data_IF_663579657658
#
_entry.id   IF_663579657658
#
_cell.length_a   1.000
_cell.length_b   1.000
_cell.length_c   1.000
_cell.angle_alpha   90.00
_cell.angle_beta   90.00
_cell.angle_gamma   90.00
#
_symmetry.space_group_name_H-M   'P 1'
#
loop_
_entity.id
_entity.type
_entity.pdbx_description
1 polymer ?
#
# COMPACT_ATOMS: atom_id res chain seq x y z
N UNK A 1 -35.12 -40.68 5.05
CA UNK A 1 -34.02 -40.09 3.82
C UNK A 1 -34.17 -38.80 3.74
N UNK A 2 -33.10 -37.88 4.32
CA UNK A 2 -33.16 -36.34 4.84
C UNK A 2 -31.83 -36.06 3.92
N UNK A 3 -31.78 -35.68 2.88
CA UNK A 3 -30.69 -34.76 1.67
C UNK A 3 -30.71 -33.71 2.56
N UNK A 4 -29.58 -33.65 3.05
CA UNK A 4 -29.00 -32.13 4.29
C UNK A 4 -28.42 -31.34 2.66
N UNK A 5 -28.85 -30.49 1.72
CA UNK A 5 -27.74 -29.59 0.77
C UNK A 5 -27.40 -28.35 2.02
N UNK A 6 -26.34 -28.60 2.51
CA UNK A 6 -25.63 -27.12 3.40
C UNK A 6 -24.79 -26.39 2.38
N UNK A 7 -25.04 -26.01 1.56
CA UNK A 7 -24.30 -25.02 0.65
C UNK A 7 -23.73 -23.82 1.07
N UNK A 8 -22.70 -23.64 1.97
CA UNK A 8 -21.95 -22.63 2.48
C UNK A 8 -21.31 -21.92 1.27
N UNK A 9 -21.68 -20.91 0.61
CA UNK A 9 -21.43 -19.97 0.36
C UNK A 9 -20.71 -18.87 1.04
N UNK A 10 -19.53 -19.08 1.86
CA UNK A 10 -18.96 -17.91 2.51
C UNK A 10 -17.76 -17.18 1.67
N UNK A 11 -17.72 -16.99 0.89
CA UNK A 11 -16.68 -16.60 -0.39
C UNK A 11 -17.22 -15.43 -0.72
N UNK A 12 -17.72 -14.60 -0.32
CA UNK A 12 -17.94 -13.30 -0.77
C UNK A 12 -17.95 -11.99 0.20
N UNK A 13 -17.25 -11.65 1.38
CA UNK A 13 -16.78 -11.15 1.80
C UNK A 13 -15.20 -10.54 1.65
N UNK A 14 -14.99 -10.00 0.15
CA UNK A 14 -13.62 -9.25 -0.15
C UNK A 14 -13.85 -7.96 0.55
N UNK A 15 -13.12 -7.51 1.70
CA UNK A 15 -13.72 -5.86 2.14
C UNK A 15 -12.61 -4.92 0.39
N UNK A 16 -13.73 -4.83 -0.06
CA UNK A 16 -13.87 -4.12 -0.90
C UNK A 16 -13.26 -2.16 -0.06
N UNK A 17 -11.99 -2.11 0.22
CA UNK A 17 -11.93 -1.16 0.64
C UNK A 17 -12.06 0.35 -0.34
N UNK A 18 -12.34 0.19 -1.06
CA UNK A 18 -13.30 1.31 -2.17
C UNK A 18 -14.74 1.43 -1.95
N UNK A 19 -15.21 0.42 -1.41
CA UNK A 19 -16.41 0.55 -0.90
C UNK A 19 -16.95 1.70 0.50
N UNK A 20 -16.03 1.49 1.45
CA UNK A 20 -15.91 2.43 2.42
C UNK A 20 -15.39 3.97 2.12
N UNK A 21 -14.93 4.58 1.32
CA UNK A 21 -14.75 5.61 0.72
C UNK A 21 -16.40 6.19 0.06
N UNK A 22 -16.81 5.21 -0.65
CA UNK A 22 -18.00 5.57 -1.58
C UNK A 22 -19.26 5.92 -1.11
N UNK A 23 -19.27 5.35 0.48
CA UNK A 23 -20.52 5.57 1.56
C UNK A 23 -20.17 6.70 2.26
N UNK A 24 -19.41 8.01 2.36
CA UNK A 24 -19.06 8.69 2.78
C UNK A 24 -20.82 9.91 2.28
N UNK A 25 -21.11 9.42 1.30
CA UNK A 25 -22.80 10.44 1.09
C UNK A 25 -24.17 10.12 1.56
N UNK A 26 -24.30 8.68 2.42
CA UNK A 26 -25.78 8.60 2.96
C UNK A 26 -25.87 8.89 4.21
N UNK A 27 -25.11 9.14 4.96
CA UNK A 27 -24.98 8.93 6.70
C UNK A 27 -25.33 9.99 7.72
N UNK A 28 -24.31 10.97 7.57
CA UNK A 28 -24.25 12.37 8.65
C UNK A 28 -24.18 13.29 8.51
N UNK A 29 -24.73 14.13 7.21
CA UNK A 29 -24.91 15.46 7.67
C UNK A 29 -24.84 16.59 9.01
N UNK A 30 -25.61 15.76 9.87
CA UNK A 30 -26.91 16.37 10.55
C UNK A 30 -25.86 16.62 11.55
N UNK A 31 -24.79 16.29 11.70
CA UNK A 31 -23.80 16.24 13.31
C UNK A 31 -22.39 16.89 12.78
N UNK A 32 -22.16 17.37 11.41
CA UNK A 32 -20.92 17.69 10.98
C UNK A 32 -20.73 19.63 11.57
N UNK A 33 -19.67 19.42 11.94
CA UNK A 33 -19.80 21.08 11.98
C UNK A 33 -18.96 21.87 11.33
N UNK A 34 -19.19 23.47 11.25
CA UNK A 34 -18.83 24.15 10.42
C UNK A 34 -17.58 23.70 9.99
N UNK A 35 -16.58 23.44 11.03
CA UNK A 35 -15.33 23.31 10.68
C UNK A 35 -14.88 21.91 9.80
N UNK A 36 -15.70 21.37 9.84
CA UNK A 36 -15.72 20.04 8.75
C UNK A 36 -16.27 20.26 7.58
N UNK A 37 -17.04 21.41 7.43
CA UNK A 37 -17.64 21.59 5.49
C UNK A 37 -16.44 22.69 5.52
N UNK A 38 -15.88 23.45 6.38
CA UNK A 38 -14.80 24.38 5.72
C UNK A 38 -13.27 23.24 5.50
N UNK A 39 -12.97 22.24 6.01
CA UNK A 39 -12.02 21.56 5.90
C UNK A 39 -11.96 20.49 4.58
N UNK A 40 -13.83 20.08 4.36
CA UNK A 40 -13.90 19.40 3.24
C UNK A 40 -14.08 19.83 1.83
N UNK A 41 -14.30 21.13 1.83
CA UNK A 41 -14.46 22.16 0.64
C UNK A 41 -12.76 22.93 0.23
N UNK A 42 -11.71 22.65 1.64
CA UNK A 42 -10.87 23.60 1.38
C UNK A 42 -10.63 24.95 1.57
N UNK A 43 -11.45 25.27 2.19
CA UNK A 43 -11.62 26.75 2.48
C UNK A 43 -10.87 27.10 3.44
N UNK A 44 -9.42 27.38 3.18
CA UNK A 44 -8.50 27.91 4.55
C UNK A 44 -8.79 29.27 4.86
N UNK A 45 -8.95 30.04 4.41
CA UNK A 45 -9.50 31.29 5.45
C UNK A 45 -10.61 31.37 6.14
N UNK A 46 -11.67 30.33 6.33
CA UNK A 46 -13.02 30.14 6.92
C UNK A 46 -12.38 28.72 8.01
N UNK A 47 -11.58 28.09 7.43
CA UNK A 47 -10.83 27.07 8.88
C UNK A 47 -10.26 27.71 9.58
N UNK A 48 -9.34 28.93 9.49
CA UNK A 48 -8.38 29.32 10.22
C UNK A 48 -9.27 30.43 10.90
N UNK A 49 -10.78 31.11 10.45
CA UNK A 49 -11.41 32.08 11.29
C UNK A 49 -12.46 31.08 11.98
N UNK A 50 -12.46 30.42 11.58
CA UNK A 50 -13.18 29.08 12.54
C UNK A 50 -12.73 28.70 13.71
N UNK A 51 -11.03 28.47 13.94
CA UNK A 51 -10.19 28.30 14.73
C UNK A 51 -9.41 29.58 15.45
N UNK A 52 -9.79 30.74 15.00
CA UNK A 52 -9.88 32.00 15.76
C UNK A 52 -10.44 32.38 16.74
N UNK A 53 -12.32 31.97 16.42
CA UNK A 53 -13.17 31.76 16.56
C UNK A 53 -13.29 30.85 18.21
N UNK A 54 -12.19 29.77 18.30
CA UNK A 54 -12.73 29.17 19.07
C UNK A 54 -13.34 27.76 19.25
N UNK A 55 -13.24 27.42 17.93
CA UNK A 55 -14.09 25.87 17.70
C UNK A 55 -12.84 25.19 17.65
N UNK A 56 -13.24 23.64 18.14
CA UNK A 56 -12.48 22.61 18.44
C UNK A 56 -12.14 22.07 17.46
N UNK A 57 -10.58 22.07 16.95
CA UNK A 57 -10.02 21.68 15.61
C UNK A 57 -10.33 19.90 16.00
N UNK A 58 -10.58 18.96 16.82
CA UNK A 58 -11.17 18.22 17.31
C UNK A 58 -12.01 17.41 17.55
N UNK A 59 -13.49 18.34 17.07
CA UNK A 59 -14.18 17.98 17.22
C UNK A 59 -14.81 16.35 16.05
N UNK A 60 -15.72 15.64 17.04
CA UNK A 60 -15.72 14.75 16.02
C UNK A 60 -17.52 14.20 15.74
N UNK A 61 -17.46 13.95 14.09
CA UNK A 61 -18.76 13.36 13.98
C UNK A 61 -19.05 12.09 14.98
N UNK A 62 -20.68 11.74 14.73
CA UNK A 62 -20.47 10.18 15.52
C UNK A 62 -19.90 9.27 14.98
N UNK A 63 -19.70 9.25 13.55
CA UNK A 63 -18.28 8.37 13.39
C UNK A 63 -16.91 8.28 13.34
N UNK A 64 -16.71 9.29 14.54
CA UNK A 64 -15.54 9.68 14.96
C UNK A 64 -15.02 10.59 14.04
N UNK A 65 -15.34 11.37 12.93
CA UNK A 65 -14.47 11.74 11.58
C UNK A 65 -14.18 13.12 12.67
N UNK A 66 -12.71 13.41 11.92
CA UNK A 66 -12.26 15.42 12.24
C UNK A 66 -12.40 15.96 11.13
N UNK A 67 -12.19 17.03 11.30
CA UNK A 67 -11.85 18.15 10.02
C UNK A 67 -10.79 17.41 9.33
N UNK A 68 -9.85 17.04 10.22
CA UNK A 68 -8.43 16.63 9.86
C UNK A 68 -8.48 15.41 8.41
N UNK A 69 -9.46 14.63 9.14
CA UNK A 69 -10.02 13.53 8.48
C UNK A 69 -10.30 13.63 6.70
N UNK A 70 -11.26 15.30 6.93
CA UNK A 70 -12.22 15.68 5.90
C UNK A 70 -11.18 16.58 4.87
N UNK A 71 -10.37 17.45 5.98
CA UNK A 71 -9.21 17.45 4.51
C UNK A 71 -8.14 16.82 4.25
N UNK A 72 -8.41 15.69 4.58
CA UNK A 72 -7.03 14.89 3.87
C UNK A 72 -8.00 13.58 2.75
N UNK A 73 -9.33 13.76 2.98
CA UNK A 73 -9.90 13.15 1.84
C UNK A 73 -10.46 14.03 1.01
N UNK A 74 -10.15 15.57 0.90
CA UNK A 74 -10.24 16.40 0.10
C UNK A 74 -9.05 17.13 -0.47
N UNK A 75 -8.02 16.28 -0.32
CA UNK A 75 -6.58 16.53 -1.06
C UNK A 75 -6.30 18.36 -0.51
N UNK A 76 -7.20 18.65 0.49
CA UNK A 76 -6.29 19.92 1.07
C UNK A 76 -5.77 19.77 2.29
N UNK A 77 -4.00 19.57 1.73
CA UNK A 77 -3.08 20.36 2.09
C UNK A 77 -2.46 21.52 3.02
N UNK A 78 -3.04 22.74 2.59
CA UNK A 78 -2.72 24.03 3.07
C UNK A 78 -4.17 23.67 4.35
N UNK A 79 -5.01 23.18 3.95
CA UNK A 79 -6.42 23.14 5.49
C UNK A 79 -5.73 22.24 6.86
N UNK A 80 -5.12 21.19 6.30
CA UNK A 80 -4.72 19.94 7.17
C UNK A 80 -3.82 20.49 7.77
N UNK A 81 -2.61 21.34 7.28
CA UNK A 81 -1.53 22.04 7.82
C UNK A 81 -2.48 23.14 8.78
N UNK A 82 -2.98 23.98 8.44
CA UNK A 82 -3.60 24.78 9.63
C UNK A 82 -4.51 24.55 10.72
N UNK A 83 -4.95 23.30 10.05
CA UNK A 83 -5.62 22.40 11.59
C UNK A 83 -4.87 21.35 12.42
N UNK A 84 -3.59 21.23 11.67
CA UNK A 84 -2.34 20.51 12.92
C UNK A 84 -2.00 21.25 13.53
N UNK A 85 -1.39 22.72 12.86
CA UNK A 85 -0.36 23.90 13.29
C UNK A 85 -1.63 23.73 15.29
N UNK A 86 -2.83 24.14 14.30
CA UNK A 86 -3.94 24.39 16.17
C UNK A 86 -3.85 23.36 17.06
N UNK A 87 -3.03 22.16 16.68
CA UNK A 87 -3.54 20.96 17.80
C UNK A 87 -4.23 19.85 17.07
N UNK A 88 -4.63 19.79 15.91
CA UNK A 88 -5.58 18.41 15.53
C UNK A 88 -4.26 17.49 15.68
N UNK A 89 -5.25 16.41 16.20
CA UNK A 89 -4.90 14.98 16.46
C UNK A 89 -4.50 14.39 14.88
N UNK A 90 -3.14 14.04 14.89
CA UNK A 90 -3.21 13.89 13.42
C UNK A 90 -3.46 11.80 13.80
N UNK A 91 -3.11 11.62 14.53
CA UNK A 91 -3.57 10.35 14.90
C UNK A 91 -4.81 9.67 15.47
N UNK A 92 -5.82 10.99 15.33
CA UNK A 92 -7.02 10.51 15.33
C UNK A 92 -8.07 8.92 14.31
N UNK A 93 -8.82 8.58 14.91
CA UNK A 93 -9.14 6.86 14.24
C UNK A 93 -10.57 7.51 14.26
N UNK A 94 -11.21 6.94 13.38
CA UNK A 94 -12.50 7.01 13.23
C UNK A 94 -13.27 5.88 14.02
N UNK A 95 -14.67 5.11 13.91
CA UNK A 95 -14.97 3.91 14.63
C UNK A 95 -14.50 2.68 13.61
N UNK A 96 -14.55 2.89 12.29
CA UNK A 96 -13.84 2.03 11.33
C UNK A 96 -12.22 1.61 11.91
N UNK A 97 -10.98 2.67 12.54
CA UNK A 97 -10.42 2.42 12.57
C UNK A 97 -9.43 3.17 11.54
N UNK A 98 -9.90 4.03 10.80
CA UNK A 98 -9.42 4.77 9.40
C UNK A 98 -8.56 6.43 10.29
N UNK A 99 -7.83 6.41 9.68
CA UNK A 99 -6.95 7.55 9.98
C UNK A 99 -6.41 8.90 9.23
N UNK A 100 -6.28 9.77 9.21
CA UNK A 100 -6.45 10.88 8.18
C UNK A 100 -5.43 10.42 7.26
N UNK A 101 -4.19 9.90 8.00
CA UNK A 101 -3.05 9.29 6.90
C UNK A 101 -3.91 8.05 6.00
N UNK A 102 -4.54 7.37 6.58
CA UNK A 102 -4.90 6.19 5.54
C UNK A 102 -5.62 7.23 4.29
N UNK A 103 -6.74 8.01 4.61
CA UNK A 103 -7.51 8.97 3.69
C UNK A 103 -6.40 9.61 2.85
N UNK A 104 -5.33 10.40 3.38
CA UNK A 104 -4.48 11.10 2.53
C UNK A 104 -3.95 9.56 1.58
N UNK A 105 -3.66 8.77 1.66
CA UNK A 105 -2.87 7.35 1.35
C UNK A 105 -3.97 6.94 0.13
N UNK A 106 -5.16 6.80 0.75
CA UNK A 106 -6.80 6.75 -0.34
C UNK A 106 -6.97 7.44 -1.93
N UNK A 107 -6.63 8.67 -1.27
CA UNK A 107 -7.17 9.72 -1.90
C UNK A 107 -5.47 9.57 -3.43
N UNK A 108 -4.63 9.65 -2.96
CA UNK A 108 -3.41 9.78 -3.62
C UNK A 108 -2.48 11.22 -2.97
N UNK A 109 -3.19 11.91 -2.35
CA UNK A 109 -2.50 13.23 -1.51
C UNK A 109 -1.27 13.47 -0.73
N UNK A 110 0.20 12.93 -1.31
CA UNK A 110 1.38 12.91 -1.37
C UNK A 110 1.51 14.29 -0.71
N UNK A 111 1.05 15.68 -0.60
CA UNK A 111 1.17 16.59 0.12
C UNK A 111 0.71 16.42 1.34
N UNK A 112 -0.51 16.26 1.71
CA UNK A 112 -1.18 15.98 2.92
C UNK A 112 -0.46 14.51 3.43
N UNK A 113 0.00 12.99 3.02
CA UNK A 113 1.08 12.61 3.36
C UNK A 113 2.16 12.92 4.12
N UNK A 114 3.02 13.47 3.29
CA UNK A 114 4.13 13.99 4.29
C UNK A 114 3.43 15.34 5.25
N UNK A 115 3.18 16.21 5.33
CA UNK A 115 2.27 16.82 6.38
C UNK A 115 1.86 16.39 7.47
N UNK A 116 1.09 14.95 7.67
CA UNK A 116 1.18 14.16 8.73
C UNK A 116 2.29 13.84 8.87
N UNK A 117 2.68 12.64 8.36
CA UNK A 117 3.91 12.29 8.55
C UNK A 117 5.06 13.26 9.46
N UNK A 118 5.05 14.60 8.97
CA UNK A 118 6.01 15.52 9.80
C UNK A 118 5.61 15.92 10.73
N UNK A 119 4.67 15.22 11.64
CA UNK A 119 3.75 16.20 12.72
C UNK A 119 3.51 14.83 13.39
N UNK A 120 4.41 13.64 13.20
CA UNK A 120 3.93 12.49 14.06
C UNK A 120 2.91 11.64 14.09
N UNK A 121 2.47 11.77 12.55
CA UNK A 121 1.03 10.40 12.49
C UNK A 121 1.77 9.22 11.75
N UNK A 122 1.22 8.11 12.46
CA UNK A 122 2.64 6.75 12.50
C UNK A 122 2.00 5.91 11.27
N UNK A 123 3.16 5.72 10.22
CA UNK A 123 3.11 5.13 8.83
C UNK A 123 1.99 3.74 9.00
N UNK A 124 2.39 2.96 10.47
CA UNK A 124 1.64 1.90 10.41
C UNK A 124 0.87 1.71 11.11
N UNK A 125 -0.56 1.25 10.74
CA UNK A 125 -1.64 0.41 11.71
C UNK A 125 -1.56 -0.57 12.54
N UNK A 126 -2.14 -0.75 13.21
CA UNK A 126 -2.45 -1.75 14.20
C UNK A 126 -2.64 -2.80 12.94
N UNK A 127 -2.41 -4.52 13.17
CA UNK A 127 -2.96 -5.79 12.54
C UNK A 127 -4.85 -5.45 12.86
N UNK A 128 -4.75 -5.78 11.49
CA UNK A 128 -6.52 -5.51 11.14
C UNK A 128 -7.00 -4.29 11.41
N UNK A 129 -6.36 -3.30 10.93
CA UNK A 129 -6.70 -2.14 10.95
C UNK A 129 -6.33 -1.65 9.54
N UNK A 130 -7.25 -1.03 8.86
CA UNK A 130 -6.63 0.09 7.36
C UNK A 130 -5.62 0.40 7.56
N UNK A 131 -4.59 -0.36 6.33
CA UNK A 131 -3.52 0.13 6.54
C UNK A 131 -2.91 1.38 5.13
N UNK A 132 -2.58 2.20 5.58
CA UNK A 132 -2.29 3.27 4.33
C UNK A 132 -1.32 2.53 3.38
N UNK A 133 -0.32 2.25 3.68
CA UNK A 133 0.37 1.57 2.48
C UNK A 133 0.06 0.57 1.36
N UNK A 134 -0.95 -0.34 2.43
CA UNK A 134 -2.04 -0.97 1.41
C UNK A 134 -2.98 -0.57 0.12
N UNK A 135 -3.82 0.31 1.31
CA UNK A 135 -4.69 1.51 0.25
C UNK A 135 -3.82 2.25 -1.35
N UNK A 136 -2.50 2.65 -0.54
CA UNK A 136 -1.63 3.68 -1.27
C UNK A 136 -1.14 2.48 -2.34
N UNK A 137 -1.05 1.50 -2.24
CA UNK A 137 -0.50 0.49 -3.05
C UNK A 137 -1.58 -0.06 -4.23
N UNK A 138 -2.59 -0.31 -3.58
CA UNK A 138 -3.57 -0.96 -4.62
C UNK A 138 -4.53 -0.17 -5.52
N UNK A 139 -4.03 1.09 -5.25
CA UNK A 139 -4.57 2.41 -5.99
C UNK A 139 -3.38 3.08 -7.02
N UNK A 140 -2.25 2.69 -6.62
CA UNK A 140 -1.28 2.84 -7.47
C UNK A 140 -0.87 4.47 -7.41
N UNK A 141 -0.67 4.97 -6.14
CA UNK A 141 -0.09 6.43 -5.04
C UNK A 141 1.25 6.20 -4.84
N UNK A 142 1.98 5.64 -6.11
CA UNK A 142 2.91 5.87 -6.07
C UNK A 142 4.14 6.60 -4.84
N UNK A 143 4.07 7.84 -5.10
CA UNK A 143 4.27 8.81 -3.92
C UNK A 143 4.03 8.61 -3.02
N UNK A 144 2.64 8.62 -2.26
CA UNK A 144 2.19 8.29 -1.15
C UNK A 144 3.53 6.79 -0.87
N UNK A 145 3.20 5.78 -1.25
CA UNK A 145 3.62 4.43 -1.39
C UNK A 145 5.91 5.05 -0.51
N UNK A 146 6.42 6.46 -1.76
CA UNK A 146 7.14 6.26 -1.13
C UNK A 146 7.71 7.12 0.03
N UNK A 147 7.14 8.28 0.41
CA UNK A 147 6.78 8.59 1.52
C UNK A 147 6.83 7.94 2.75
N UNK A 148 5.69 7.43 2.55
CA UNK A 148 4.96 6.03 3.76
C UNK A 148 6.83 4.77 4.32
N UNK A 149 7.30 4.58 3.20
CA UNK A 149 8.91 3.90 3.71
C UNK A 149 9.50 4.80 3.72
N UNK A 150 9.95 6.15 3.61
CA UNK A 150 10.80 6.70 3.86
C UNK A 150 10.64 7.16 5.35
N UNK A 151 9.33 7.42 5.58
CA UNK A 151 8.98 7.33 7.11
C UNK A 151 9.00 5.71 7.65
N UNK A 152 9.28 5.06 7.45
CA UNK A 152 9.88 3.65 8.29
C UNK A 152 8.63 2.89 8.28
N UNK A 153 7.47 3.42 7.43
CA UNK A 153 6.35 1.90 7.35
C UNK A 153 6.63 0.70 6.48
N UNK A 154 6.33 -0.71 7.61
CA UNK A 154 6.88 -1.67 7.38
C UNK A 154 6.48 -2.48 6.27
N UNK A 155 7.69 -3.01 4.90
CA UNK A 155 6.75 -2.82 3.81
C UNK A 155 6.82 -4.03 3.35
N UNK A 156 6.97 -5.19 4.70
CA UNK A 156 6.32 -6.56 4.78
C UNK A 156 5.72 -6.54 5.57
N UNK A 157 4.73 -5.45 6.00
CA UNK A 157 3.56 -5.79 6.83
C UNK A 157 2.32 -6.75 6.59
N UNK A 158 1.80 -7.61 6.81
CA UNK A 158 1.34 -8.82 6.62
C UNK A 158 -0.21 -8.71 7.20
N UNK A 159 -0.82 -8.46 6.24
CA UNK A 159 -2.81 -7.79 6.48
C UNK A 159 -3.20 -9.61 6.09
N UNK A 160 -3.84 -9.77 7.30
CA UNK A 160 -4.88 -11.10 7.07
C UNK A 160 -5.49 -11.13 6.15
N UNK A 161 -5.64 -11.76 5.04
CA UNK A 161 -6.71 -11.80 4.05
C UNK A 161 -6.25 -11.20 2.62
N UNK A 162 -5.13 -9.78 3.33
CA UNK A 162 -4.71 -9.52 2.04
C UNK A 162 -3.32 -9.48 1.13
N UNK A 163 -2.62 -10.36 2.47
CA UNK A 163 -1.36 -9.86 2.02
C UNK A 163 -0.22 -8.88 2.72
N UNK A 164 1.09 -8.84 1.67
CA UNK A 164 1.77 -7.98 1.95
C UNK A 164 1.87 -6.74 0.89
N UNK A 165 2.11 -5.55 0.96
CA UNK A 165 1.83 -4.27 0.22
C UNK A 165 2.20 -4.80 -1.29
N UNK A 166 3.91 -5.77 -1.38
CA UNK A 166 4.00 -5.90 -2.44
C UNK A 166 2.85 -7.22 -3.43
N UNK A 167 2.04 -8.49 -2.26
CA UNK A 167 1.29 -8.69 -2.80
C UNK A 167 0.04 -7.98 -3.44
N UNK A 168 -0.60 -6.99 -3.07
CA UNK A 168 -1.78 -6.20 -3.05
C UNK A 168 -1.33 -5.45 -4.66
N UNK A 169 0.13 -5.03 -4.71
CA UNK A 169 0.64 -4.16 -5.81
C UNK A 169 0.32 -4.97 -7.14
N UNK A 170 0.65 -6.16 -6.71
CA UNK A 170 0.80 -7.62 -7.96
C UNK A 170 -0.53 -7.94 -8.25
N UNK A 171 -1.58 -8.30 -7.55
CA UNK A 171 -2.74 -8.12 -7.76
C UNK A 171 -3.38 -6.89 -8.66
N UNK A 172 -3.23 -5.75 -8.30
CA UNK A 172 -3.83 -4.54 -8.79
C UNK A 172 -2.73 -4.26 -9.87
N UNK A 173 -1.91 -4.49 -10.36
CA UNK A 173 -0.73 -4.83 -11.22
C UNK A 173 -0.13 -3.49 -11.47
N UNK A 174 -0.11 -2.77 -10.37
CA UNK A 174 0.88 -1.88 -9.90
C UNK A 174 2.38 -1.44 -9.91
N UNK A 175 2.93 -1.32 -11.46
CA UNK A 175 4.27 -2.03 -11.50
C UNK A 175 5.04 -1.08 -10.68
N UNK A 176 4.87 0.39 -10.22
CA UNK A 176 5.86 1.52 -9.83
C UNK A 176 5.85 0.51 -8.24
N UNK A 177 4.61 0.91 -8.07
CA UNK A 177 4.78 0.69 -6.20
C UNK A 177 5.26 -0.60 -6.64
N UNK A 178 5.45 -2.13 -6.90
CA UNK A 178 6.03 -3.23 -6.76
C UNK A 178 7.20 -3.01 -6.78
N UNK A 179 8.06 -2.03 -7.57
CA UNK A 179 9.38 -1.49 -8.03
C UNK A 179 9.52 -0.80 -6.78
N UNK A 180 8.98 -0.04 -6.40
CA UNK A 180 9.50 0.82 -5.16
C UNK A 180 9.92 0.39 -4.35
N UNK A 181 8.87 -0.96 -3.88
CA UNK A 181 8.83 -2.08 -2.67
C UNK A 181 9.39 -2.53 -2.77
N UNK A 182 10.12 -3.67 -3.72
CA UNK A 182 11.05 -4.30 -4.00
C UNK A 182 12.71 -3.67 -3.56
N UNK A 183 12.64 -2.38 -4.27
CA UNK A 183 13.65 -1.53 -4.28
C UNK A 183 14.35 -1.27 -2.40
N UNK A 184 12.98 -1.52 -1.74
CA UNK A 184 13.39 -0.98 -0.54
C UNK A 184 13.55 -2.69 0.09
N UNK A 185 13.29 -3.13 -0.14
CA UNK A 185 13.76 -4.69 0.11
C UNK A 185 12.63 -5.75 0.75
N UNK A 186 11.41 -4.69 0.08
CA UNK A 186 10.01 -6.35 0.56
C UNK A 186 10.46 -7.38 0.29
N UNK A 187 10.37 -8.25 0.98
CA UNK A 187 10.02 -10.05 0.44
C UNK A 187 9.76 -10.98 -0.49
N UNK A 188 10.45 -10.60 -1.84
CA UNK A 188 9.37 -11.09 -2.73
C UNK A 188 8.94 -12.65 -2.56
N UNK A 189 8.99 -13.26 -1.66
CA UNK A 189 8.72 -14.53 -1.69
C UNK A 189 7.16 -14.45 -0.71
N UNK A 190 6.88 -13.20 0.32
CA UNK A 190 6.32 -13.57 0.97
C UNK A 190 4.63 -12.77 0.53
N UNK A 191 3.61 -13.32 0.26
CA UNK A 191 2.80 -12.58 -0.08
C UNK A 191 0.96 -13.02 1.16
N UNK A 192 0.12 -13.64 0.46
CA UNK A 192 -0.68 -14.06 1.26
C UNK A 192 -1.05 -15.85 1.46
N UNK A 193 -0.99 -15.40 2.38
CA UNK A 193 -0.81 -17.14 2.73
C UNK A 193 0.58 -17.54 2.18
N UNK A 194 0.19 -18.84 1.49
CA UNK A 194 1.19 -19.44 0.77
C UNK A 194 1.17 -18.78 -0.66
N UNK A 195 0.48 -18.12 -1.49
CA UNK A 195 -0.11 -18.03 -2.20
C UNK A 195 1.58 -16.26 -2.56
N UNK A 196 2.65 -16.78 -3.06
CA UNK A 196 3.49 -15.39 -3.44
C UNK A 196 3.23 -14.59 -4.25
N UNK A 197 3.42 -13.01 -4.09
CA UNK A 197 3.55 -12.30 -4.99
C UNK A 197 3.57 -12.78 -6.37
N UNK A 198 4.23 -13.67 -6.50
CA UNK A 198 4.45 -14.32 -8.10
C UNK A 198 3.10 -14.86 -9.01
N UNK A 199 2.85 -15.85 -7.98
CA UNK A 199 1.19 -16.31 -8.08
C UNK A 199 0.60 -15.30 -8.68
N UNK A 200 0.47 -14.18 -7.93
CA UNK A 200 -0.65 -13.24 -8.24
C UNK A 200 -0.45 -12.84 -9.60
N UNK A 201 0.73 -11.77 -9.97
CA UNK A 201 1.53 -11.33 -11.20
C UNK A 201 0.84 -12.32 -12.32
N UNK A 202 0.93 -13.42 -12.38
CA UNK A 202 0.83 -15.01 -13.03
C UNK A 202 -0.80 -15.07 -13.31
N UNK A 203 -1.57 -14.93 -12.49
CA UNK A 203 -2.61 -15.30 -11.94
C UNK A 203 -3.66 -14.29 -13.46
N UNK A 204 -3.10 -12.73 -12.79
CA UNK A 204 -3.08 -11.48 -13.54
C UNK A 204 -2.73 -11.22 -15.30
N UNK A 205 -2.06 -12.19 -15.30
CA UNK A 205 -1.25 -12.09 -16.86
C UNK A 205 -0.13 -10.77 -16.88
N UNK A 206 0.25 -10.36 -15.67
CA UNK A 206 1.16 -9.05 -15.78
C UNK A 206 2.75 -9.39 -16.31
N UNK A 207 2.46 -9.86 -17.53
CA UNK A 207 4.41 -10.25 -17.94
C UNK A 207 5.34 -9.38 -17.00
N UNK A 208 4.65 -8.18 -17.42
CA UNK A 208 5.99 -7.32 -16.54
C UNK A 208 6.44 -7.07 -15.16
N UNK A 209 5.56 -7.53 -14.59
CA UNK A 209 5.61 -7.62 -13.09
C UNK A 209 6.19 -9.02 -12.81
N UNK A 210 5.52 -9.79 -13.52
CA UNK A 210 6.53 -11.55 -13.47
C UNK A 210 7.67 -11.28 -13.43
N UNK A 211 8.05 -10.70 -14.77
CA UNK A 211 9.83 -10.30 -14.98
C UNK A 211 10.24 -9.43 -13.93
N UNK A 212 9.98 -8.19 -13.14
CA UNK A 212 10.20 -7.27 -11.88
C UNK A 212 10.51 -8.70 -11.10
N UNK A 213 9.70 -9.13 -10.92
CA UNK A 213 10.19 -10.33 -9.29
C UNK A 213 10.67 -11.28 -9.68
N UNK A 214 11.03 -12.12 -10.93
CA UNK A 214 12.08 -13.04 -10.96
C UNK A 214 13.76 -12.50 -11.23
N UNK A 215 13.26 -10.71 -11.68
CA UNK A 215 14.47 -10.40 -11.56
C UNK A 215 15.23 -9.92 -9.84
N UNK A 216 14.24 -9.69 -9.18
CA UNK A 216 14.40 -9.67 -7.86
C UNK A 216 14.15 -11.17 -7.09
N UNK A 217 14.53 -12.33 -7.98
CA UNK A 217 14.51 -13.84 -7.35
C UNK A 217 13.24 -14.22 -6.54
N UNK A 218 11.90 -13.82 -7.16
CA UNK A 218 11.29 -14.95 -6.87
C UNK A 218 11.50 -16.28 -7.29
N UNK A 219 10.90 -16.96 -6.68
CA UNK A 219 11.10 -18.69 -6.77
C UNK A 219 9.71 -18.95 -7.67
N UNK A 220 10.41 -19.09 -8.80
CA UNK A 220 9.42 -19.39 -9.81
C UNK A 220 8.57 -21.19 -9.81
N UNK A 221 9.54 -21.59 -8.55
CA UNK A 221 8.87 -23.27 -8.30
C UNK A 221 8.34 -22.90 -7.07
N UNK A 222 7.94 -22.27 -6.35
CA UNK A 222 6.76 -21.38 -5.54
C UNK A 222 5.65 -22.39 -4.93
N UNK A 223 4.85 -23.00 -4.07
CA UNK A 223 3.77 -23.83 -4.32
C UNK A 223 2.76 -23.17 -3.48
N UNK A 224 1.59 -23.01 -4.02
CA UNK A 224 0.38 -22.67 -3.31
C UNK A 224 -0.34 -23.32 -2.20
N UNK A 225 -1.51 -22.91 -2.24
CA UNK A 225 -2.08 -23.88 -0.68
C UNK A 225 -2.62 -24.82 -1.77
N UNK A 226 -3.26 -24.61 -2.73
CA UNK A 226 -3.49 -25.90 -4.14
C UNK A 226 -2.29 -26.40 -4.52
N UNK A 227 -1.58 -26.23 -3.95
CA UNK A 227 -0.18 -27.02 -4.66
C UNK A 227 0.67 -26.75 -6.16
N UNK A 228 -0.03 -25.55 -6.36
CA UNK A 228 0.04 -25.02 -8.18
C UNK A 228 1.09 -24.02 -7.90
N UNK A 229 2.06 -23.95 -9.51
CA UNK A 229 3.00 -23.04 -9.37
C UNK A 229 2.76 -21.77 -10.24
N UNK A 230 3.42 -21.10 -10.19
CA UNK A 230 2.86 -19.26 -10.73
C UNK A 230 2.49 -19.70 -12.10
N UNK A 231 3.21 -20.90 -12.93
CA UNK A 231 2.88 -21.40 -14.42
C UNK A 231 1.63 -22.00 -14.41
N UNK A 232 1.09 -22.91 -13.42
CA UNK A 232 -0.25 -23.67 -13.09
C UNK A 232 -1.09 -22.62 -13.17
N UNK A 233 -1.17 -21.34 -12.58
CA UNK A 233 -2.22 -20.40 -11.99
C UNK A 233 -1.93 -19.13 -13.50
N UNK A 234 -1.38 -19.30 -14.18
CA UNK A 234 -1.26 -18.51 -14.99
C UNK A 234 -2.59 -18.58 -16.41
N UNK A 235 -3.22 -17.93 -17.16
CA UNK A 235 -4.11 -18.01 -18.17
C UNK A 235 -3.39 -18.89 -19.21
N UNK A 236 -4.00 -20.16 -19.34
CA UNK A 236 -3.72 -20.73 -20.72
C UNK A 236 -3.56 -20.09 -21.34
N UNK A 237 -2.33 -20.84 -22.64
CA UNK A 237 -1.57 -19.81 -23.74
C UNK A 237 -1.72 -18.27 -23.63
N UNK A 238 -1.41 -17.79 -22.41
CA UNK A 238 -1.22 -16.46 -22.13
C UNK A 238 0.58 -16.26 -22.54
N UNK A 239 0.79 -14.94 -22.74
CA UNK A 239 2.01 -14.62 -22.50
C UNK A 239 2.65 -14.55 -21.88
N UNK A 240 2.42 -14.86 -20.28
CA UNK A 240 3.10 -14.86 -18.86
C UNK A 240 3.31 -16.37 -18.89
N UNK A 241 2.41 -17.44 -19.38
CA UNK A 241 2.82 -18.78 -19.30
C UNK A 241 3.78 -18.87 -20.42
N UNK A 242 3.99 -18.82 -21.83
CA UNK A 242 4.45 -18.91 -22.20
C UNK A 242 6.22 -18.34 -21.59
N UNK A 243 6.18 -17.29 -21.08
CA UNK A 243 7.28 -16.20 -20.30
C UNK A 243 7.64 -17.11 -19.22
N UNK A 244 6.57 -17.80 -18.17
CA UNK A 244 7.39 -18.44 -16.90
C UNK A 244 8.21 -19.92 -17.68
N UNK A 245 7.67 -20.42 -18.63
CA UNK A 245 8.13 -21.40 -19.44
C UNK A 245 9.39 -21.31 -19.86
N UNK A 246 9.50 -20.17 -20.30
CA UNK A 246 10.82 -20.60 -21.08
C UNK A 246 11.76 -19.61 -20.07
N UNK A 247 11.36 -19.21 -19.02
CA UNK A 247 12.68 -18.66 -17.89
C UNK A 247 12.94 -19.50 -17.07
N UNK A 248 12.07 -21.09 -17.19
CA UNK A 248 12.40 -22.36 -16.34
C UNK A 248 13.20 -23.10 -17.73
N UNK A 249 13.01 -23.16 -18.79
CA UNK A 249 14.45 -23.31 -19.49
C UNK A 249 15.52 -22.97 -19.57
N UNK A 250 15.43 -21.64 -19.28
CA UNK A 250 17.00 -20.64 -19.35
C UNK A 250 17.67 -20.80 -18.23
N UNK A 251 19.26 -20.69 -18.40
CA UNK A 251 20.10 -20.86 -17.08
C UNK A 251 19.68 -19.03 -16.75
N UNK A 252 19.93 -18.99 -15.44
CA UNK A 252 19.66 -17.28 -14.79
C UNK A 252 21.33 -17.36 -14.82
N UNK A 253 21.67 -15.52 -15.40
CA UNK A 253 22.98 -14.91 -15.96
C UNK A 253 23.46 -14.87 -14.62
N UNK A 254 24.79 -15.34 -14.57
CA UNK A 254 25.61 -14.64 -13.31
C UNK A 254 25.37 -13.34 -12.52
N UNK A 255 25.50 -12.78 -13.71
CA UNK A 255 25.28 -11.42 -12.85
C UNK A 255 23.60 -11.00 -11.76
N UNK A 256 22.82 -11.70 -12.57
CA UNK A 256 21.72 -11.67 -11.74
C UNK A 256 21.87 -12.21 -10.31
N UNK A 257 22.75 -13.68 -10.63
CA UNK A 257 22.42 -14.38 -9.23
C UNK A 257 23.14 -13.87 -8.38
N UNK A 258 24.37 -12.84 -8.94
CA UNK A 258 26.04 -12.14 -8.13
C UNK A 258 24.91 -10.94 -7.36
N UNK A 259 24.13 -10.20 -8.32
CA UNK A 259 23.09 -9.17 -7.94
C UNK A 259 22.32 -9.66 -5.83
N UNK A 260 21.20 -10.61 -6.99
CA UNK A 260 20.25 -11.46 -5.88
C UNK A 260 21.31 -11.62 -4.21
N UNK A 261 22.80 -11.90 -4.33
CA UNK A 261 23.61 -12.46 -3.78
C UNK A 261 24.02 -11.62 -2.79
N UNK A 262 24.79 -10.51 -3.89
CA UNK A 262 24.98 -9.42 -2.28
C UNK A 262 23.81 -8.54 -1.70
N UNK A 263 22.83 -8.31 -2.61
CA UNK A 263 21.36 -7.56 -1.76
C UNK A 263 20.91 -8.51 -0.44
N UNK A 264 21.05 -9.89 -0.50
CA UNK A 264 20.85 -10.80 0.13
C UNK A 264 21.49 -10.54 1.57
N UNK A 265 23.58 -10.88 0.91
CA UNK A 265 24.21 -10.50 2.34
C UNK A 265 24.42 -9.07 2.93
N UNK A 266 24.01 -8.12 2.15
CA UNK A 266 24.03 -7.07 3.05
C UNK A 266 22.58 -6.48 3.56
N UNK A 267 21.69 -6.77 3.49
CA UNK A 267 20.27 -7.06 4.46
C UNK A 267 19.34 -6.36 3.91
N UNK A 268 18.17 -6.20 4.29
CA UNK A 268 17.17 -5.10 4.18
C UNK A 268 17.84 -3.83 4.34
N UNK A 269 17.86 -3.50 5.87
CA UNK A 269 18.46 -2.63 7.07
C UNK A 269 19.28 -1.52 6.50
N UNK A 270 20.29 -2.42 5.12
CA UNK A 270 21.48 -1.68 5.17
C UNK A 270 21.48 -1.34 3.78
N UNK A 271 20.43 -1.87 2.53
CA UNK A 271 20.01 -1.26 1.66
C UNK A 271 20.64 -0.20 1.10
N UNK A 272 20.46 0.80 1.72
CA UNK A 272 20.44 1.92 1.69
C UNK A 272 21.51 2.93 1.44
N UNK A 273 22.94 1.82 2.11
CA UNK A 273 24.17 1.69 2.29
C UNK A 273 25.01 1.23 1.14
N UNK A 274 23.98 0.15 -0.24
CA UNK A 274 24.37 0.60 -1.28
C UNK A 274 25.12 1.80 -2.27
N UNK A 275 24.62 3.01 -2.08
CA UNK A 275 24.85 4.26 -2.90
C UNK A 275 26.73 4.23 -2.17
N UNK A 276 26.62 3.97 -1.16
CA UNK A 276 28.24 4.62 -0.24
C UNK A 276 28.96 3.50 -0.54
N UNK A 277 29.12 2.19 -1.41
CA UNK A 277 29.66 0.95 -1.56
C UNK A 277 30.93 1.91 -2.57
N UNK A 278 32.36 1.57 -2.26
CA UNK A 278 33.34 2.33 -3.04
C UNK A 278 33.96 1.40 -4.45
N UNK A 279 32.71 1.15 -5.69
CA UNK A 279 32.29 0.47 -6.53
C UNK A 279 31.89 1.71 -7.55
N UNK A 280 32.31 1.59 -8.79
CA UNK A 280 32.01 1.57 -10.54
C UNK A 280 30.52 2.64 -10.25
N UNK A 281 30.33 3.55 -10.72
CA UNK A 281 29.05 4.18 -10.90
C UNK A 281 27.95 3.15 -11.68
N UNK A 282 28.10 2.67 -12.35
CA UNK A 282 27.57 1.23 -13.38
C UNK A 282 27.61 0.35 -12.54
N UNK A 283 28.41 0.23 -11.61
CA UNK A 283 27.93 -1.03 -10.38
C UNK A 283 26.89 -0.82 -9.41
N UNK A 284 26.97 0.29 -9.14
CA UNK A 284 26.03 0.48 -7.80
C UNK A 284 24.84 0.98 -8.39
N UNK A 285 24.54 1.56 -9.89
CA UNK A 285 23.50 1.51 -10.45
C UNK A 285 23.09 0.07 -10.43
N UNK A 286 23.41 -0.75 -10.56
CA UNK A 286 23.16 -2.22 -11.02
C UNK A 286 22.79 -3.06 -9.81
N UNK A 287 23.34 -2.94 -8.70
CA UNK A 287 23.43 -3.15 -7.40
C UNK A 287 21.46 -2.89 -6.67
N UNK A 288 20.92 -1.37 -7.62
CA UNK A 288 20.18 -0.98 -6.67
C UNK A 288 18.59 -0.41 -7.51
N UNK A 289 19.11 -1.17 -8.78
CA UNK A 289 18.14 -1.48 -10.02
C UNK A 289 17.64 -0.43 -10.94
N UNK A 290 18.66 0.20 -10.75
CA UNK A 290 18.63 1.99 -11.50
C UNK A 290 19.37 1.44 -13.11
#
# INVERSE_FOLDING_TARGET
>A
MITMEDGDNEDENVWNASAVILDIDSGSWADRSPLHDAASQGRLLAVRTLILQGHSVNVLTIDHVTPLHEACVGDHGACARALIDAGANVNASTIDGVTPLFNACAVGSVACTEILLENGAKPQSLVYRPSPIHEATSKGHYGCVEALVTWGADVDMDIPHLGTALYTACVCQELECARKLLREGANVQKGRSLDSPLHAAAEKDCTVVVKLLLDFGADINARNTEFQRPVDVAPPSSITEGFLLLYEATPRLLSQLCRQCVRSCVGRDRLHLLSHLPLPARLRRYLQYQ
#
